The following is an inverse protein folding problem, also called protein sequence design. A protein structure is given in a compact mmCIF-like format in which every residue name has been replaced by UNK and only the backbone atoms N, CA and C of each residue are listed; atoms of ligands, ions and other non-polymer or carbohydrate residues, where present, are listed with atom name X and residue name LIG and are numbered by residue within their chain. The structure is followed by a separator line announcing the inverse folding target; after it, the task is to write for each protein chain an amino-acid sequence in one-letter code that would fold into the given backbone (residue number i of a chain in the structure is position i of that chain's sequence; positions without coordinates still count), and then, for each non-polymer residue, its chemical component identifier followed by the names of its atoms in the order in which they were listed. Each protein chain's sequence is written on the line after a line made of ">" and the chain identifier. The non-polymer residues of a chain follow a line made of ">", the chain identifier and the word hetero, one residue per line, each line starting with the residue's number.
data_IF_511005188837
#
_entry.id   IF_511005188837
#
_cell.length_a   1.000
_cell.length_b   1.000
_cell.length_c   1.000
_cell.angle_alpha   90.00
_cell.angle_beta   90.00
_cell.angle_gamma   90.00
#
_symmetry.space_group_name_H-M   'P 1'
#
loop_
_entity.id
_entity.type
_entity.pdbx_description
1 polymer ?
#
# COMPACT_ATOMS: atom_id res chain seq x y z
N UNK A 1 3.52 18.27 -0.20
CA UNK A 1 4.65 18.97 -0.21
C UNK A 1 5.97 18.74 0.15
N UNK A 2 6.14 17.67 1.15
CA UNK A 2 7.24 17.03 1.34
C UNK A 2 7.97 16.59 0.44
N UNK A 3 7.35 15.75 -0.80
CA UNK A 3 7.88 15.30 -2.45
C UNK A 3 8.74 16.11 -2.93
N UNK A 4 8.53 17.18 -2.85
CA UNK A 4 8.88 18.86 -3.68
C UNK A 4 10.44 18.84 -3.46
N UNK A 5 10.94 18.57 -2.03
CA UNK A 5 12.11 18.59 -2.04
C UNK A 5 12.56 17.70 -2.39
N UNK A 6 13.66 18.06 -3.18
CA UNK A 6 14.91 16.73 -3.79
C UNK A 6 15.76 16.24 -2.56
N UNK A 7 15.97 16.82 -1.55
CA UNK A 7 17.20 16.07 -0.63
C UNK A 7 15.92 14.92 0.33
N UNK A 8 14.52 15.55 -0.09
CA UNK A 8 13.84 14.25 0.84
C UNK A 8 13.23 13.11 0.10
N UNK A 9 13.08 13.29 -1.36
CA UNK A 9 12.94 12.37 -2.60
C UNK A 9 13.94 11.55 -2.88
N UNK A 10 15.66 11.66 -2.43
CA UNK A 10 16.64 10.86 -2.76
C UNK A 10 17.37 10.14 -1.36
N UNK A 11 16.40 10.45 -0.21
CA UNK A 11 17.04 9.21 0.88
C UNK A 11 15.45 8.20 1.10
N UNK A 12 16.39 6.87 1.33
CA UNK A 12 15.45 6.31 1.49
C UNK A 12 14.62 6.05 2.76
N UNK A 13 14.91 6.61 3.89
CA UNK A 13 14.51 6.43 4.88
C UNK A 13 13.47 7.70 5.07
N UNK A 14 13.35 8.92 4.68
CA UNK A 14 12.66 9.94 4.23
C UNK A 14 11.33 9.14 3.57
N UNK A 15 11.35 8.50 2.85
CA UNK A 15 10.73 7.84 1.50
C UNK A 15 9.88 7.25 2.67
N UNK A 16 10.20 6.12 2.81
CA UNK A 16 9.56 5.01 3.87
C UNK A 16 8.62 5.40 4.86
N UNK A 17 8.82 6.42 5.38
CA UNK A 17 8.26 7.18 6.63
C UNK A 17 6.88 7.93 5.60
N UNK A 18 7.47 8.75 4.39
CA UNK A 18 6.38 9.51 3.90
C UNK A 18 5.20 8.42 2.85
N UNK A 19 5.87 7.21 2.22
CA UNK A 19 5.15 6.33 1.82
C UNK A 19 3.91 5.33 3.50
N UNK A 20 4.23 5.29 4.22
CA UNK A 20 3.79 4.76 5.60
C UNK A 20 2.65 6.18 5.92
N UNK A 21 2.81 7.05 5.74
CA UNK A 21 1.72 8.44 6.09
C UNK A 21 1.09 7.86 4.80
N UNK A 22 1.32 8.12 3.82
CA UNK A 22 0.25 7.89 2.74
C UNK A 22 -0.51 6.97 2.52
N UNK A 23 -0.46 5.65 2.97
CA UNK A 23 -0.59 4.52 2.99
C UNK A 23 -2.39 4.43 4.01
N UNK A 24 -1.73 5.16 5.00
CA UNK A 24 -2.78 5.13 5.90
C UNK A 24 -3.76 6.20 5.32
N UNK A 25 -3.56 7.42 5.54
CA UNK A 25 -3.96 8.71 4.85
C UNK A 25 -4.79 7.97 3.57
N UNK A 26 -4.56 7.04 2.66
CA UNK A 26 -5.54 6.53 1.50
C UNK A 26 -6.52 5.83 2.34
N UNK A 27 -6.25 4.80 2.91
CA UNK A 27 -7.31 4.23 3.76
C UNK A 27 -8.15 4.65 4.84
N UNK A 28 -7.42 5.70 5.20
CA UNK A 28 -8.70 6.78 5.78
C UNK A 28 -9.62 7.73 5.16
N UNK A 29 -8.95 7.97 3.47
CA UNK A 29 -9.69 8.67 2.54
C UNK A 29 -11.17 7.89 2.49
N UNK A 30 -10.87 6.32 1.66
CA UNK A 30 -11.99 5.05 1.76
C UNK A 30 -12.90 5.06 3.36
N UNK A 31 -12.08 5.22 4.29
CA UNK A 31 -13.06 4.88 5.48
C UNK A 31 -14.09 6.12 5.70
N UNK A 32 -13.68 7.38 5.06
CA UNK A 32 -14.46 8.98 5.24
C UNK A 32 -15.34 8.95 4.25
N UNK A 33 -15.06 8.43 2.70
CA UNK A 33 -16.12 8.96 1.83
C UNK A 33 -17.03 7.27 2.08
N UNK A 34 -16.54 5.97 2.92
CA UNK A 34 -17.63 5.23 3.09
C UNK A 34 -18.47 5.43 4.38
N UNK A 35 -18.17 5.45 5.29
CA UNK A 35 -18.80 5.82 6.35
C UNK A 35 -19.53 7.01 6.99
N UNK A 36 -18.95 8.09 6.50
CA UNK A 36 -19.14 9.33 6.81
C UNK A 36 -20.57 10.14 5.52
N UNK A 37 -20.54 9.43 4.65
CA UNK A 37 -21.49 8.74 3.41
C UNK A 37 -23.07 8.51 3.53
N UNK A 38 -22.50 7.06 4.30
CA UNK A 38 -23.86 6.15 4.54
C UNK A 38 -24.35 6.93 6.29
N UNK A 39 -23.19 7.41 6.72
CA UNK A 39 -24.20 8.17 8.20
C UNK A 39 -25.13 8.83 8.12
N UNK A 40 -25.59 9.66 6.54
CA UNK A 40 -26.33 10.74 6.32
C UNK A 40 -27.21 10.61 5.46
N UNK A 41 -27.82 8.82 5.37
CA UNK A 41 -29.36 9.25 4.77
C UNK A 41 -30.25 10.30 4.54
N UNK A 42 -30.89 9.94 3.52
CA UNK A 42 -32.13 10.84 2.60
C UNK A 42 -33.31 11.17 3.72
N UNK A 43 -33.17 9.52 4.82
CA UNK A 43 -33.97 9.66 5.81
C UNK A 43 -33.48 9.81 6.91
N UNK A 44 -33.76 10.92 7.87
CA UNK A 44 -33.36 10.97 9.21
C UNK A 44 -33.72 9.57 10.22
N UNK A 45 -35.06 8.63 10.08
CA UNK A 45 -35.13 7.41 11.43
C UNK A 45 -33.36 6.94 10.88
N UNK A 46 -32.75 7.09 9.88
CA UNK A 46 -31.45 5.65 9.37
C UNK A 46 -30.41 6.12 9.59
N UNK A 47 -30.22 7.57 10.58
CA UNK A 47 -29.08 7.60 11.01
C UNK A 47 -28.44 6.93 12.06
N UNK A 48 -27.45 6.33 11.41
CA UNK A 48 -26.70 5.13 12.40
C UNK A 48 -25.09 5.20 12.79
N UNK A 49 -24.73 5.40 13.68
CA UNK A 49 -23.42 5.75 13.46
C UNK A 49 -22.44 4.60 13.74
N UNK A 50 -21.50 4.21 12.41
CA UNK A 50 -20.73 2.94 12.64
C UNK A 50 -19.97 2.89 13.14
N UNK A 51 -19.33 1.72 14.51
CA UNK A 51 -18.68 1.20 15.68
C UNK A 51 -17.89 0.13 15.12
N UNK A 52 -16.55 0.10 14.67
CA UNK A 52 -15.83 -0.60 14.13
C UNK A 52 -16.00 -1.83 15.44
N UNK A 53 -16.34 -3.18 15.02
CA UNK A 53 -15.46 -4.26 15.94
C UNK A 53 -14.38 -4.92 16.19
N UNK A 54 -14.44 -5.73 17.05
CA UNK A 54 -13.02 -6.04 16.99
C UNK A 54 -12.87 -7.29 15.90
N UNK A 55 -13.98 -7.97 15.29
CA UNK A 55 -13.82 -8.90 14.29
C UNK A 55 -14.02 -7.45 12.64
N UNK A 56 -13.72 -6.88 12.94
CA UNK A 56 -13.48 -5.67 11.84
C UNK A 56 -11.96 -5.52 11.18
N UNK A 57 -11.60 -5.27 12.48
CA UNK A 57 -10.07 -4.71 13.20
C UNK A 57 -8.95 -6.38 12.48
N UNK A 58 -9.62 -7.45 13.36
CA UNK A 58 -9.05 -8.50 12.89
C UNK A 58 -8.93 -9.09 11.67
N UNK A 59 -10.12 -8.94 10.89
CA UNK A 59 -10.21 -9.20 9.18
C UNK A 59 -9.35 -8.32 9.02
N UNK A 60 -9.19 -6.88 8.97
CA UNK A 60 -8.24 -6.53 8.72
C UNK A 60 -7.06 -6.79 8.57
N UNK A 61 -6.52 -6.85 9.57
CA UNK A 61 -4.82 -7.01 10.34
C UNK A 61 -4.63 -8.51 9.60
N UNK A 62 -5.51 -9.45 9.77
CA UNK A 62 -5.70 -11.08 9.06
C UNK A 62 -5.68 -10.92 7.63
N UNK A 63 -5.73 -10.42 6.63
CA UNK A 63 -5.63 -9.74 5.11
C UNK A 63 -4.33 -9.29 4.85
N UNK A 64 -3.93 -7.97 5.73
CA UNK A 64 -2.12 -8.16 5.80
C UNK A 64 -1.60 -8.72 6.23
N UNK A 65 -1.67 -9.95 7.37
CA UNK A 65 -1.42 -10.87 7.64
C UNK A 65 -1.30 -12.25 6.15
N UNK A 66 -2.43 -12.38 5.62
CA UNK A 66 -2.25 -12.78 4.47
C UNK A 66 -1.35 -12.89 3.34
N UNK A 67 -1.80 -11.35 3.31
CA UNK A 67 -0.63 -10.80 2.15
C UNK A 67 0.69 -10.81 2.37
N UNK A 68 1.08 -10.70 3.51
CA UNK A 68 2.33 -10.81 3.85
C UNK A 68 3.14 -12.27 4.07
N UNK A 69 2.24 -13.60 4.54
CA UNK A 69 2.54 -14.74 4.01
C UNK A 69 2.80 -15.35 2.78
N UNK A 70 1.46 -14.97 1.62
CA UNK A 70 1.69 -15.34 0.42
C UNK A 70 2.90 -14.43 -0.06
N UNK A 71 3.36 -13.22 0.08
CA UNK A 71 4.59 -12.34 0.03
C UNK A 71 5.76 -13.14 0.08
N UNK A 72 5.99 -13.12 0.97
CA UNK A 72 6.92 -14.19 1.65
C UNK A 72 7.34 -15.37 0.90
N UNK A 73 6.05 -16.39 0.81
CA UNK A 73 6.11 -17.44 0.26
C UNK A 73 6.47 -17.69 -1.14
N UNK A 74 6.45 -16.52 -1.83
CA UNK A 74 6.54 -15.60 -3.56
C UNK A 74 8.01 -15.73 -3.20
N UNK A 75 8.52 -15.00 -2.54
CA UNK A 75 10.30 -14.85 -2.25
C UNK A 75 10.45 -15.48 -2.15
N UNK A 76 10.33 -17.19 -1.23
CA UNK A 76 10.96 -18.17 -1.23
C UNK A 76 10.92 -19.17 -2.58
N UNK A 77 10.20 -19.44 -2.63
CA UNK A 77 9.49 -20.09 -3.84
C UNK A 77 10.67 -19.57 -5.43
N UNK A 78 10.23 -18.72 -6.25
CA UNK A 78 10.53 -17.96 -6.80
C UNK A 78 11.84 -16.32 -6.94
N UNK A 79 12.43 -16.12 -7.59
CA UNK A 79 13.25 -14.97 -7.67
C UNK A 79 12.30 -13.96 -7.74
N UNK A 80 12.40 -13.21 -6.75
CA UNK A 80 11.92 -11.42 -7.20
C UNK A 80 12.25 -10.69 -8.41
N UNK A 81 13.63 -11.26 -8.96
CA UNK A 81 13.70 -10.43 -9.85
C UNK A 81 14.15 -11.35 -11.66
N UNK A 82 13.77 -10.86 -12.51
CA UNK A 82 14.02 -12.16 -13.92
C UNK A 82 14.88 -11.39 -14.56
N UNK A 83 15.64 -12.84 -13.81
CA UNK A 83 17.07 -12.90 -14.51
C UNK A 83 17.58 -12.67 -15.79
N UNK A 84 16.29 -12.85 -16.85
CA UNK A 84 16.16 -12.86 -18.23
C UNK A 84 16.05 -11.37 -18.21
N UNK A 85 15.56 -10.66 -18.59
CA UNK A 85 15.46 -9.08 -18.52
C UNK A 85 17.02 -7.92 -18.19
N UNK A 86 16.87 -8.77 -16.78
CA UNK A 86 18.83 -8.28 -16.37
C UNK A 86 19.52 -8.80 -17.21
N UNK A 87 19.55 -9.70 -17.47
CA UNK A 87 20.95 -9.50 -18.43
C UNK A 87 20.60 -9.13 -20.23
N UNK A 88 19.73 -9.02 -20.51
CA UNK A 88 19.20 -8.01 -21.79
C UNK A 88 19.57 -6.23 -21.65
N UNK A 89 19.68 -6.00 -19.72
CA UNK A 89 19.84 -4.43 -19.72
C UNK A 89 21.52 -4.46 -19.18
N UNK A 90 21.82 -5.36 -19.44
CA UNK A 90 23.53 -5.54 -18.94
C UNK A 90 24.50 -4.76 -20.07
N UNK A 91 25.00 -4.17 -19.99
CA UNK A 91 25.97 -3.18 -21.26
C UNK A 91 26.99 -4.36 -21.94
N UNK A 92 27.60 -5.55 -21.17
CA UNK A 92 28.07 -6.57 -21.77
C UNK A 92 27.03 -7.76 -22.56
N UNK A 93 26.10 -7.57 -22.91
CA UNK A 93 25.57 -8.16 -24.07
C UNK A 93 25.31 -6.90 -25.31
N UNK A 94 25.85 -5.74 -25.24
CA UNK A 94 26.05 -4.93 -26.79
C UNK A 94 27.24 -5.47 -27.29
N UNK A 95 27.03 -5.91 -28.12
CA UNK A 95 28.54 -6.75 -29.12
C UNK A 95 28.74 -5.09 -29.73
N UNK A 96 30.00 -5.02 -29.74
CA UNK A 96 30.79 -3.67 -30.17
C UNK A 96 30.45 -3.73 -31.42
N UNK A 97 30.03 -3.62 -32.33
CA UNK A 97 29.80 -3.29 -33.63
C UNK A 97 31.32 -1.36 -33.89
#
# INVERSE_FOLDING_TARGET
>A
QVLWIRKLRTSPVALFFVSGVILVGMWLERFIIVVVSLHRDFLTSSWGMYYPTRWDWMTYIGTIGMFLAAMFLFLRILPAISIFEMRTLLPEAEVKE
#
